data_IF_516396325103
#
_entry.id   IF_516396325103
#
_cell.length_a   1.000
_cell.length_b   1.000
_cell.length_c   1.000
_cell.angle_alpha   90.00
_cell.angle_beta   90.00
_cell.angle_gamma   90.00
#
_symmetry.space_group_name_H-M   'P 1'
#
loop_
_entity.id
_entity.type
_entity.pdbx_description
1 polymer ?
#
# COMPACT_ATOMS: atom_id res chain seq x y z
N UNK A 1 7.14 14.49 7.80
CA UNK A 1 7.63 13.31 6.49
C UNK A 1 8.51 12.19 6.93
N UNK A 2 8.69 11.32 6.58
CA UNK A 2 9.29 9.86 7.37
C UNK A 2 10.83 9.80 6.68
N UNK A 3 10.78 9.31 5.20
CA UNK A 3 11.61 9.43 4.50
C UNK A 3 11.34 10.15 3.05
N UNK A 4 11.86 10.16 2.08
CA UNK A 4 11.28 10.38 0.47
C UNK A 4 12.55 9.55 -0.49
N UNK A 5 12.05 8.80 -1.39
CA UNK A 5 12.45 7.70 -2.16
C UNK A 5 12.76 8.40 -3.68
N UNK A 6 13.29 8.80 -3.78
CA UNK A 6 12.94 9.67 -5.56
C UNK A 6 13.24 8.07 -6.48
N UNK A 7 12.41 7.92 -7.02
CA UNK A 7 12.46 6.08 -8.17
C UNK A 7 12.92 7.02 -9.56
N UNK A 8 13.40 8.47 -9.67
CA UNK A 8 13.45 8.67 -11.43
C UNK A 8 12.24 8.72 -12.24
N UNK A 9 12.57 8.32 -13.35
CA UNK A 9 11.57 8.07 -14.64
C UNK A 9 11.78 7.01 -15.00
N UNK A 10 10.56 6.11 -14.89
CA UNK A 10 9.93 4.76 -14.70
C UNK A 10 8.50 4.50 -16.13
N UNK A 11 9.07 3.24 -16.51
CA UNK A 11 8.05 3.01 -18.01
C UNK A 11 6.60 2.60 -16.92
N UNK A 12 5.27 3.16 -17.87
CA UNK A 12 4.37 2.89 -17.36
C UNK A 12 3.97 1.20 -16.93
N UNK A 13 3.26 1.06 -15.58
CA UNK A 13 3.19 -0.17 -15.55
C UNK A 13 3.27 0.03 -13.85
N UNK A 14 3.32 -1.52 -13.07
CA UNK A 14 3.12 -1.71 -11.65
C UNK A 14 4.77 -1.42 -11.43
N UNK A 15 5.21 -0.81 -10.53
CA UNK A 15 6.72 -0.31 -10.18
C UNK A 15 7.07 -0.51 -8.88
N UNK A 16 7.86 -1.76 -8.47
CA UNK A 16 8.09 -1.97 -7.34
C UNK A 16 8.73 -0.75 -6.85
N UNK A 17 8.78 -0.70 -5.46
CA UNK A 17 9.35 0.04 -4.64
C UNK A 17 10.04 -0.63 -3.34
N UNK A 18 10.45 -0.36 -2.60
CA UNK A 18 10.86 -0.67 -0.77
C UNK A 18 11.32 0.47 -0.40
N UNK A 19 11.09 0.14 1.13
CA UNK A 19 11.81 0.84 2.13
C UNK A 19 12.09 0.58 3.10
N UNK A 20 13.35 0.60 3.73
CA UNK A 20 14.14 -0.22 4.81
C UNK A 20 14.06 0.09 6.50
N UNK A 21 12.93 1.15 6.57
CA UNK A 21 12.24 1.16 7.72
C UNK A 21 13.18 2.38 8.59
N UNK A 22 13.99 3.19 7.92
CA UNK A 22 14.89 4.41 8.36
C UNK A 22 14.05 5.71 7.57
N UNK A 23 14.67 6.65 8.38
CA UNK A 23 14.15 8.02 8.41
C UNK A 23 14.79 8.68 7.28
N UNK A 24 15.09 9.79 6.48
CA UNK A 24 15.76 10.10 5.72
C UNK A 24 17.49 10.69 6.13
N UNK A 25 17.98 10.80 7.81
CA UNK A 25 19.38 10.69 8.10
C UNK A 25 19.50 9.51 8.70
N UNK A 26 18.82 8.07 8.17
CA UNK A 26 19.48 6.53 7.87
C UNK A 26 19.29 5.98 9.67
N UNK A 27 18.27 6.81 10.43
CA UNK A 27 17.95 6.13 11.86
C UNK A 27 17.02 5.34 11.52
N UNK A 28 16.98 4.26 12.02
CA UNK A 28 16.02 3.32 11.88
C UNK A 28 14.68 3.78 13.45
N UNK A 29 13.28 3.15 12.36
CA UNK A 29 12.33 4.03 13.36
C UNK A 29 11.83 2.69 13.99
N UNK A 30 11.02 3.11 15.08
CA UNK A 30 9.88 2.03 15.58
C UNK A 30 8.89 1.24 14.92
N UNK A 31 8.51 0.07 15.04
CA UNK A 31 7.69 -0.82 14.36
C UNK A 31 6.11 -0.29 14.32
N UNK A 32 5.73 0.40 13.95
CA UNK A 32 4.37 0.72 13.74
C UNK A 32 3.64 1.01 11.92
N UNK A 33 2.54 1.85 12.05
CA UNK A 33 1.96 2.32 10.67
C UNK A 33 2.32 3.02 10.54
N UNK A 34 2.73 2.87 8.82
CA UNK A 34 3.27 4.58 8.54
C UNK A 34 2.16 4.18 6.80
N UNK A 35 2.39 5.55 6.91
CA UNK A 35 1.57 6.03 5.72
C UNK A 35 2.54 6.37 4.31
N UNK A 36 2.41 5.87 3.11
CA UNK A 36 2.63 5.58 1.84
C UNK A 36 1.99 6.48 1.31
N UNK A 37 3.05 7.75 0.22
CA UNK A 37 2.52 8.64 -0.69
C UNK A 37 3.04 8.88 -2.02
N UNK A 38 2.52 7.75 -3.26
CA UNK A 38 3.03 7.73 -4.43
C UNK A 38 2.91 8.96 -5.34
N UNK A 39 3.27 9.47 -5.83
CA UNK A 39 3.03 10.96 -6.47
C UNK A 39 4.26 11.33 -8.24
N UNK A 40 4.06 10.89 -9.20
CA UNK A 40 4.25 11.32 -10.58
C UNK A 40 4.15 12.33 -11.18
N UNK A 41 5.05 13.03 -11.85
CA UNK A 41 4.94 13.90 -13.04
C UNK A 41 4.40 13.10 -14.65
N UNK A 42 2.97 13.14 -14.82
CA UNK A 42 2.70 12.63 -16.37
C UNK A 42 2.21 13.81 -17.01
N UNK A 43 2.68 13.98 -18.35
CA UNK A 43 2.76 15.31 -19.22
C UNK A 43 3.10 16.24 -18.68
N UNK A 44 3.51 16.74 -17.45
CA UNK A 44 3.88 17.61 -16.91
C UNK A 44 2.83 18.19 -15.36
N UNK A 45 2.31 17.31 -15.53
CA UNK A 45 1.06 17.61 -14.26
C UNK A 45 1.26 16.60 -13.22
N UNK A 46 1.20 16.94 -11.76
CA UNK A 46 1.61 15.97 -10.77
C UNK A 46 0.23 15.23 -10.51
N UNK A 47 0.79 13.98 -10.63
CA UNK A 47 -0.42 12.79 -10.25
C UNK A 47 0.04 11.77 -9.39
N UNK A 48 -1.40 12.02 -7.98
CA UNK A 48 -1.17 10.66 -7.15
C UNK A 48 -1.62 9.75 -8.03
N UNK A 49 -0.76 8.44 -7.20
CA UNK A 49 -0.70 7.34 -7.63
C UNK A 49 -1.17 5.96 -6.75
N UNK A 50 -1.75 5.17 -6.80
CA UNK A 50 -2.31 4.07 -6.38
C UNK A 50 -1.28 3.33 -5.29
N UNK A 51 -0.86 2.64 -4.29
CA UNK A 51 0.56 2.72 -3.81
C UNK A 51 -0.64 0.83 -3.59
N UNK A 52 0.27 -0.34 -4.00
CA UNK A 52 -0.08 -1.76 -3.30
C UNK A 52 1.27 -1.83 -2.47
N UNK A 53 0.45 -2.03 -1.19
CA UNK A 53 1.19 -2.61 0.16
C UNK A 53 0.84 -3.94 0.83
N UNK A 54 1.27 -4.49 1.14
CA UNK A 54 1.45 -5.56 1.72
C UNK A 54 0.67 -6.25 2.99
N UNK A 55 -0.41 -6.65 3.23
CA UNK A 55 -1.31 -6.70 4.48
C UNK A 55 -1.28 -8.01 5.34
N UNK A 56 -1.19 -8.67 6.34
CA UNK A 56 -1.75 -9.96 6.90
C UNK A 56 -2.88 -10.03 7.13
N UNK A 57 -3.94 -10.78 6.35
CA UNK A 57 -5.12 -11.22 6.53
C UNK A 57 -5.23 -12.21 8.00
N UNK A 58 -5.89 -11.59 9.17
CA UNK A 58 -5.98 -11.85 10.26
C UNK A 58 -7.47 -12.98 10.34
N UNK A 59 -8.50 -12.31 9.59
CA UNK A 59 -9.58 -13.09 9.21
C UNK A 59 -10.15 -13.02 8.10
N UNK A 60 -10.91 -14.18 8.19
CA UNK A 60 -12.38 -13.77 6.93
C UNK A 60 -13.63 -13.67 7.10
N UNK A 61 -14.61 -12.97 7.13
CA UNK A 61 -15.86 -12.87 7.09
C UNK A 61 -16.62 -13.55 5.78
N UNK A 62 -17.64 -14.19 6.34
CA UNK A 62 -18.84 -14.10 5.23
C UNK A 62 -20.18 -14.01 5.09
N UNK A 63 -20.82 -13.20 3.92
CA UNK A 63 -21.95 -12.76 4.55
C UNK A 63 -22.62 -11.17 4.89
N UNK A 64 -21.28 -10.32 5.00
CA UNK A 64 -21.10 -9.16 6.01
C UNK A 64 -20.30 -8.33 5.13
N UNK A 65 -20.08 -8.23 3.64
CA UNK A 65 -19.91 -7.39 3.16
C UNK A 65 -20.88 -6.69 2.31
N UNK A 66 -21.18 -5.92 1.42
CA UNK A 66 -22.44 -4.84 0.61
C UNK A 66 -22.53 -6.19 -0.43
N UNK A 67 -24.18 -6.41 -0.26
CA UNK A 67 -24.42 -7.49 -1.23
C UNK A 67 -24.22 -8.88 -0.51
N UNK A 68 -23.88 -8.96 0.51
CA UNK A 68 -23.69 -10.31 1.17
C UNK A 68 -22.44 -11.09 0.66
N UNK A 69 -21.40 -10.19 0.54
CA UNK A 69 -20.00 -10.58 -0.36
C UNK A 69 -19.23 -11.19 1.09
N UNK A 70 -18.06 -11.40 0.67
CA UNK A 70 -16.70 -11.78 1.90
C UNK A 70 -16.05 -10.99 1.82
N UNK A 71 -14.99 -10.58 2.47
CA UNK A 71 -14.24 -9.65 3.21
C UNK A 71 -13.34 -10.11 3.56
N UNK A 72 -11.92 -9.83 3.68
CA UNK A 72 -10.61 -9.80 4.39
C UNK A 72 -10.86 -8.90 5.57
N UNK A 73 -10.55 -9.42 7.03
CA UNK A 73 -10.06 -8.30 7.98
C UNK A 73 -8.77 -8.47 8.26
N UNK A 74 -7.96 -7.24 7.76
CA UNK A 74 -6.58 -7.24 7.54
C UNK A 74 -5.60 -6.20 9.31
N UNK A 75 -5.19 -6.71 9.27
CA UNK A 75 -4.23 -5.86 10.17
C UNK A 75 -3.84 -4.64 10.28
N UNK A 76 -4.83 -4.33 11.01
CA UNK A 76 -4.74 -2.56 11.03
C UNK A 76 -5.37 -1.51 10.15
N UNK A 77 -6.09 -2.27 8.80
CA UNK A 77 -6.63 -1.87 7.54
C UNK A 77 -8.36 -2.15 8.32
N UNK A 78 -8.78 -3.13 8.81
CA UNK A 78 -10.40 -3.31 8.76
C UNK A 78 -10.89 -4.73 7.84
N UNK A 79 -12.11 -4.18 7.50
CA UNK A 79 -12.42 -5.40 6.85
C UNK A 79 -12.71 -4.85 5.15
N UNK A 80 -11.91 -5.75 4.32
CA UNK A 80 -11.60 -5.04 2.87
C UNK A 80 -12.04 -6.12 1.98
N UNK A 81 -13.05 -5.66 0.60
CA UNK A 81 -14.08 -6.47 -0.21
C UNK A 81 -12.28 -7.10 -1.08
N UNK A 82 -12.74 -8.20 -1.56
CA UNK A 82 -11.85 -9.44 -2.68
C UNK A 82 -11.47 -8.28 -3.85
N UNK A 83 -12.44 -7.20 -4.52
CA UNK A 83 -12.37 -6.22 -5.17
C UNK A 83 -11.44 -5.32 -5.14
N UNK A 84 -10.61 -5.22 -3.70
CA UNK A 84 -9.50 -3.98 -3.58
C UNK A 84 -8.35 -4.95 -3.30
N UNK A 85 -8.50 -6.09 -3.71
CA UNK A 85 -7.09 -6.98 -3.39
C UNK A 85 -6.40 -7.08 -4.72
N UNK A 86 -4.88 -6.28 -4.62
CA UNK A 86 -4.63 -6.83 -6.08
C UNK A 86 -4.11 -8.42 -6.28
N UNK A 87 -3.48 -8.79 -4.95
CA UNK A 87 -3.03 -10.25 -4.82
C UNK A 87 -2.84 -11.18 -3.62
N UNK A 88 -2.75 -12.49 -3.79
CA UNK A 88 -2.85 -12.91 -2.54
C UNK A 88 -1.43 -13.78 -2.51
N UNK A 89 -0.45 -13.25 -1.86
CA UNK A 89 0.99 -14.25 -1.36
C UNK A 89 0.42 -15.73 -1.10
N UNK A 90 1.58 -16.52 -1.76
CA UNK A 90 1.62 -17.79 -0.92
C UNK A 90 1.96 -18.08 0.13
#
# INVERSE_FOLDING_TARGET
MVAAVNMGAQETGIIDFAWDGQDASGNPLPPGKYRFEAQASIDGEPVQLATLLPANVDSVSLGVGKGGEMVLNLAGLGSIGLSDVFTIGK
#
